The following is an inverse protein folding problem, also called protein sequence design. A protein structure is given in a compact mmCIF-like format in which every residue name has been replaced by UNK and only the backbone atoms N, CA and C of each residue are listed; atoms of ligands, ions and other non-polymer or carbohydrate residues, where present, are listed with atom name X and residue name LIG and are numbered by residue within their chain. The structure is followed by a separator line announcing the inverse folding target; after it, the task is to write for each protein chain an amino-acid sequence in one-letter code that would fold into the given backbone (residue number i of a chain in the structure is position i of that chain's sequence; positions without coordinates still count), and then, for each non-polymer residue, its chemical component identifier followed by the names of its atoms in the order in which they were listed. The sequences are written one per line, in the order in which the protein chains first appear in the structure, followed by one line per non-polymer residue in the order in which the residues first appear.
data_IF_529795888826
#
_entry.id   IF_529795888826
#
_cell.length_a   1.000
_cell.length_b   1.000
_cell.length_c   1.000
_cell.angle_alpha   90.00
_cell.angle_beta   90.00
_cell.angle_gamma   90.00
#
_symmetry.space_group_name_H-M   'P 1'
#
loop_
_entity.id
_entity.type
_entity.pdbx_description
1 polymer ?
#
# COMPACT_ATOMS: atom_id res chain seq x y z
N UNK A 1 18.16 -14.83 -25.23
CA UNK A 1 16.40 -13.71 -25.71
C UNK A 1 16.33 -13.14 -26.87
N UNK A 2 14.85 -13.42 -27.37
CA UNK A 2 14.69 -13.32 -28.90
C UNK A 2 14.34 -11.95 -29.48
N UNK A 3 15.22 -11.30 -30.26
CA UNK A 3 14.94 -10.34 -30.63
C UNK A 3 13.49 -9.35 -30.65
N UNK A 4 12.74 -9.98 -30.96
CA UNK A 4 11.21 -9.49 -30.76
C UNK A 4 11.10 -8.74 -29.39
N UNK A 5 11.68 -9.23 -27.89
CA UNK A 5 11.12 -9.22 -27.20
C UNK A 5 11.82 -8.18 -26.22
N UNK A 6 13.07 -7.35 -26.78
CA UNK A 6 13.57 -6.61 -26.59
C UNK A 6 12.65 -5.01 -25.97
N UNK A 7 12.04 -4.60 -27.64
CA UNK A 7 11.37 -3.71 -27.64
C UNK A 7 10.43 -3.36 -26.55
N UNK A 8 9.90 -4.54 -25.84
CA UNK A 8 8.93 -5.07 -25.12
C UNK A 8 8.84 -5.02 -23.42
N UNK A 9 10.45 -5.17 -23.19
CA UNK A 9 10.85 -5.69 -22.16
C UNK A 9 11.69 -4.38 -21.51
N UNK A 10 11.19 -3.87 -20.13
CA UNK A 10 11.82 -2.70 -19.79
C UNK A 10 12.98 -2.98 -19.01
N UNK A 11 13.99 -2.47 -19.03
CA UNK A 11 15.17 -2.60 -18.53
C UNK A 11 15.26 -3.87 -17.25
N UNK A 12 14.61 -3.41 -16.37
CA UNK A 12 14.46 -3.89 -15.19
C UNK A 12 14.25 -5.52 -14.88
N UNK A 13 13.35 -5.79 -16.31
CA UNK A 13 12.89 -7.11 -16.37
C UNK A 13 14.07 -7.88 -17.43
N UNK A 14 15.00 -7.65 -17.86
CA UNK A 14 15.21 -8.09 -18.93
C UNK A 14 15.97 -10.01 -18.47
N UNK A 15 16.79 -9.34 -17.15
CA UNK A 15 16.99 -10.38 -16.35
C UNK A 15 16.05 -11.42 -16.46
N UNK A 16 15.65 -11.47 -15.69
CA UNK A 16 14.30 -11.75 -15.33
C UNK A 16 13.69 -12.69 -16.37
N UNK A 17 13.73 -11.83 -17.84
CA UNK A 17 12.89 -12.75 -19.05
C UNK A 17 13.84 -13.84 -19.51
N UNK A 18 15.47 -13.42 -19.26
CA UNK A 18 16.62 -14.10 -20.08
C UNK A 18 16.91 -15.32 -18.64
N UNK A 19 16.33 -15.35 -17.66
CA UNK A 19 16.26 -16.33 -16.43
C UNK A 19 15.50 -17.59 -16.96
N UNK A 20 13.91 -17.34 -17.40
CA UNK A 20 13.20 -18.16 -18.42
C UNK A 20 13.83 -19.13 -19.34
N UNK A 21 13.22 -20.17 -19.37
CA UNK A 21 13.62 -21.07 -20.39
C UNK A 21 13.51 -20.79 -21.90
N UNK A 22 13.36 -21.37 -22.83
CA UNK A 22 13.41 -20.96 -24.58
C UNK A 22 12.24 -21.15 -24.52
N UNK A 23 11.46 -22.37 -24.28
CA UNK A 23 10.10 -22.12 -24.63
C UNK A 23 9.41 -20.56 -23.44
N UNK A 24 9.37 -21.17 -22.43
CA UNK A 24 8.91 -19.38 -21.78
C UNK A 24 9.18 -18.43 -22.23
N UNK A 25 10.33 -18.08 -23.05
CA UNK A 25 10.14 -16.71 -23.57
C UNK A 25 9.70 -16.84 -24.99
N UNK A 26 10.18 -18.15 -25.91
CA UNK A 26 8.90 -17.50 -27.15
C UNK A 26 7.06 -17.72 -26.55
N UNK A 27 6.90 -18.49 -25.80
CA UNK A 27 5.39 -18.24 -24.74
C UNK A 27 5.04 -16.62 -24.67
N UNK A 28 6.29 -15.96 -23.86
CA UNK A 28 5.88 -14.84 -23.42
C UNK A 28 5.85 -13.44 -24.76
N UNK A 29 6.71 -13.80 -25.36
CA UNK A 29 7.20 -13.18 -26.77
C UNK A 29 5.47 -12.64 -27.28
N UNK A 30 4.90 -14.55 -27.56
CA UNK A 30 3.34 -14.50 -28.05
C UNK A 30 2.19 -13.80 -27.32
N UNK A 31 2.73 -13.60 -26.25
CA UNK A 31 1.45 -13.06 -25.67
C UNK A 31 1.54 -11.73 -25.19
N UNK A 32 3.07 -11.17 -25.86
CA UNK A 32 2.87 -9.63 -25.80
C UNK A 32 2.76 -9.39 -26.90
N UNK A 33 2.31 -10.26 -28.33
CA UNK A 33 2.25 -9.66 -29.41
C UNK A 33 0.72 -9.68 -29.37
N UNK A 34 0.02 -10.49 -28.37
CA UNK A 34 -1.22 -10.85 -28.22
C UNK A 34 -1.79 -9.97 -27.23
N UNK A 35 -0.81 -8.62 -27.32
CA UNK A 35 -1.51 -7.61 -26.22
C UNK A 35 -1.20 -7.53 -24.42
N UNK A 36 -0.47 -8.87 -24.13
CA UNK A 36 -0.04 -8.34 -22.74
C UNK A 36 0.07 -7.24 -22.05
N UNK A 37 -0.76 -7.15 -20.99
CA UNK A 37 -0.85 -5.96 -20.51
C UNK A 37 0.34 -5.74 -19.09
N UNK A 38 0.65 -6.77 -18.07
CA UNK A 38 1.32 -6.85 -17.26
C UNK A 38 2.70 -8.66 -17.42
N UNK A 39 3.71 -7.69 -18.01
CA UNK A 39 4.71 -8.37 -17.98
C UNK A 39 5.58 -8.68 -16.93
N UNK A 40 5.47 -8.46 -16.04
CA UNK A 40 6.05 -8.94 -14.76
C UNK A 40 5.22 -9.86 -14.19
N UNK A 41 4.15 -9.96 -14.07
CA UNK A 41 3.48 -11.13 -13.73
C UNK A 41 3.50 -12.61 -14.48
N UNK A 42 3.61 -11.98 -16.16
CA UNK A 42 3.64 -13.46 -17.23
C UNK A 42 4.75 -14.02 -16.49
N UNK A 43 5.86 -13.23 -16.68
CA UNK A 43 6.66 -13.52 -15.96
C UNK A 43 7.03 -14.74 -14.71
N UNK A 44 7.01 -14.16 -13.88
CA UNK A 44 6.48 -14.98 -12.78
C UNK A 44 5.96 -16.68 -12.74
N UNK A 45 4.25 -15.84 -13.70
CA UNK A 45 3.35 -17.40 -14.00
C UNK A 45 4.63 -18.42 -14.85
N UNK A 46 5.05 -18.25 -15.91
CA UNK A 46 6.04 -18.68 -17.02
C UNK A 46 7.44 -19.58 -15.94
N UNK A 47 7.48 -18.57 -15.02
CA UNK A 47 8.83 -19.14 -14.24
C UNK A 47 8.50 -20.41 -13.43
N UNK A 48 7.42 -20.26 -12.72
CA UNK A 48 6.32 -21.40 -12.38
C UNK A 48 5.85 -22.39 -12.85
N UNK A 49 5.39 -21.94 -14.10
CA UNK A 49 4.79 -23.24 -15.00
C UNK A 49 5.09 -22.91 -16.37
N UNK A 50 6.23 -23.11 -17.07
CA UNK A 50 6.77 -23.06 -18.61
C UNK A 50 5.64 -23.43 -19.28
N UNK A 51 4.47 -24.40 -18.61
CA UNK A 51 3.52 -24.84 -20.01
C UNK A 51 2.24 -23.82 -19.97
N UNK A 52 2.13 -22.66 -19.15
CA UNK A 52 0.73 -21.41 -18.96
C UNK A 52 0.22 -21.85 -20.65
N UNK A 53 -0.83 -20.96 -20.85
CA UNK A 53 -1.00 -21.13 -21.54
C UNK A 53 -1.24 -19.25 -22.15
N UNK A 54 -1.11 -18.99 -23.81
CA UNK A 54 -1.66 -17.60 -24.12
C UNK A 54 -2.40 -17.11 -22.82
N UNK A 55 -3.67 -17.47 -22.92
CA UNK A 55 -5.37 -17.07 -22.43
C UNK A 55 -4.82 -17.16 -21.39
N UNK A 56 -4.58 -17.53 -20.66
CA UNK A 56 -4.22 -17.85 -19.21
C UNK A 56 -2.82 -16.53 -18.92
N UNK A 57 -2.04 -16.17 -19.64
CA UNK A 57 -1.15 -14.73 -19.50
C UNK A 57 -2.31 -13.72 -20.12
N UNK A 58 -3.04 -13.62 -20.61
CA UNK A 58 -3.92 -12.46 -20.70
C UNK A 58 -4.89 -12.36 -20.16
N UNK A 59 -5.34 -13.26 -19.72
CA UNK A 59 -6.62 -13.11 -19.22
C UNK A 59 -6.56 -14.44 -17.77
N UNK A 60 -5.52 -13.95 -17.01
CA UNK A 60 -5.50 -15.17 -15.66
C UNK A 60 -6.43 -15.17 -15.02
N UNK A 61 -7.38 -16.37 -14.94
CA UNK A 61 -8.44 -16.50 -13.72
C UNK A 61 -7.87 -15.39 -12.61
N UNK A 62 -9.23 -15.07 -12.05
CA UNK A 62 -9.03 -14.49 -10.99
C UNK A 62 -8.78 -15.03 -9.69
N UNK A 63 -7.36 -14.82 -9.29
CA UNK A 63 -7.13 -15.60 -8.13
C UNK A 63 -8.15 -15.38 -7.07
N UNK A 64 -8.46 -16.39 -6.55
CA UNK A 64 -9.11 -15.61 -4.95
C UNK A 64 -8.10 -15.11 -4.27
N UNK A 65 -8.73 -13.55 -4.65
CA UNK A 65 -8.22 -12.86 -3.47
C UNK A 65 -7.65 -13.51 -1.78
N UNK A 66 -6.45 -14.32 -1.78
CA UNK A 66 -6.47 -14.55 -0.64
C UNK A 66 -7.07 -13.61 0.64
N UNK A 67 -8.30 -14.08 1.15
CA UNK A 67 -9.12 -13.49 2.12
C UNK A 67 -7.87 -13.03 3.36
N UNK A 68 -7.21 -11.94 3.41
CA UNK A 68 -6.53 -11.50 4.44
C UNK A 68 -7.68 -11.92 5.83
N UNK A 69 -7.07 -12.59 6.84
CA UNK A 69 -7.98 -13.09 8.01
C UNK A 69 -8.66 -11.50 8.70
N UNK A 70 -9.76 -11.46 8.13
CA UNK A 70 -9.76 -10.12 8.57
C UNK A 70 -10.47 -9.76 9.85
N UNK A 71 -10.09 -10.96 11.16
CA UNK A 71 -11.01 -11.13 12.55
C UNK A 71 -10.00 -10.57 13.46
N UNK A 72 -8.75 -11.07 13.34
CA UNK A 72 -8.25 -10.83 14.45
C UNK A 72 -7.36 -9.24 14.77
N UNK A 73 -7.77 -8.36 13.56
CA UNK A 73 -7.37 -7.27 13.45
C UNK A 73 -7.87 -5.90 13.95
N UNK A 74 -9.32 -5.92 13.84
CA UNK A 74 -10.65 -5.07 14.40
C UNK A 74 -9.82 -4.82 16.01
N UNK A 75 -9.74 -5.75 16.82
CA UNK A 75 -9.84 -5.49 18.53
C UNK A 75 -8.24 -5.05 18.29
N UNK A 76 -7.46 -4.82 17.73
CA UNK A 76 -6.10 -4.12 17.84
C UNK A 76 -5.97 -2.53 17.35
N UNK A 77 -6.70 -2.45 16.22
CA UNK A 77 -7.00 -1.42 15.54
C UNK A 77 -7.87 0.08 16.74
N UNK A 78 -8.68 -0.81 17.46
CA UNK A 78 -9.12 0.02 18.26
C UNK A 78 -8.82 0.53 19.49
N UNK A 79 -7.66 -0.70 19.90
CA UNK A 79 -6.89 0.13 21.18
C UNK A 79 -5.98 0.91 20.71
N UNK A 80 -5.47 0.92 19.20
CA UNK A 80 -4.25 1.90 18.89
C UNK A 80 -4.22 2.79 18.69
N UNK A 81 -6.43 3.22 18.15
CA UNK A 81 -6.70 4.77 17.86
C UNK A 81 -7.16 4.80 18.95
N UNK A 82 -7.16 4.12 20.37
CA UNK A 82 -7.59 5.03 21.81
C UNK A 82 -6.05 5.17 22.54
N UNK A 83 -5.05 4.83 22.29
CA UNK A 83 -3.72 5.09 22.41
C UNK A 83 -3.71 6.55 21.43
N UNK A 84 -3.72 6.18 20.36
CA UNK A 84 -3.35 7.72 19.97
C UNK A 84 -4.90 9.17 20.35
N UNK A 85 -5.63 8.58 20.68
CA UNK A 85 -6.21 9.20 21.17
C UNK A 85 -5.97 10.21 22.30
N UNK A 86 -5.51 9.11 22.99
CA UNK A 86 -4.95 9.81 24.50
C UNK A 86 -3.50 10.30 24.59
N UNK A 87 -2.78 10.09 23.67
CA UNK A 87 -1.54 10.77 23.47
C UNK A 87 -2.59 12.53 23.04
N UNK A 88 -3.51 12.53 22.10
CA UNK A 88 -3.86 13.75 21.57
C UNK A 88 -4.79 14.37 22.76
N UNK A 89 -5.00 13.68 23.41
CA UNK A 89 -5.84 13.96 25.04
C UNK A 89 -5.52 13.41 26.14
N UNK A 90 -4.15 13.76 26.87
CA UNK A 90 -3.54 13.34 27.62
C UNK A 90 -4.62 13.17 28.79
N UNK A 91 -5.55 13.80 29.59
CA UNK A 91 -6.60 14.34 30.52
C UNK A 91 -7.46 13.51 29.63
N UNK A 92 -7.89 12.65 29.18
CA UNK A 92 -9.24 11.92 28.23
C UNK A 92 -8.72 10.53 29.10
N UNK A 93 -10.15 9.76 30.23
CA UNK A 93 -9.94 8.73 30.86
C UNK A 93 -9.99 7.27 29.74
N UNK A 94 -9.47 6.75 29.98
CA UNK A 94 -8.79 5.39 28.88
C UNK A 94 -10.27 4.69 28.35
N UNK A 95 -11.23 4.36 29.63
CA UNK A 95 -12.53 3.98 29.29
C UNK A 95 -13.66 4.86 28.39
N UNK A 96 -13.01 6.24 28.30
CA UNK A 96 -13.44 6.89 27.19
C UNK A 96 -12.88 7.26 25.75
N UNK A 97 -11.67 7.20 26.05
CA UNK A 97 -10.88 6.62 24.85
C UNK A 97 -10.92 5.72 23.98
N UNK A 98 -11.16 5.15 24.51
CA UNK A 98 -11.41 3.30 24.01
C UNK A 98 -13.56 3.65 23.18
N UNK A 99 -14.10 4.33 24.20
CA UNK A 99 -15.85 4.20 23.30
C UNK A 99 -15.61 4.85 22.43
N UNK A 100 -14.62 6.48 22.31
CA UNK A 100 -14.76 6.96 21.08
C UNK A 100 -14.27 6.61 19.78
N UNK A 101 -13.18 5.68 20.30
CA UNK A 101 -12.15 5.00 18.84
C UNK A 101 -13.19 3.85 18.56
N UNK A 102 -14.05 3.23 19.18
CA UNK A 102 -15.19 2.42 18.50
C UNK A 102 -16.51 3.55 18.16
N UNK A 103 -16.56 4.60 18.85
CA UNK A 103 -17.86 5.49 17.60
C UNK A 103 -17.30 5.87 16.04
N UNK A 104 -18.82 5.38 15.85
CA UNK A 104 -18.67 5.77 14.30
C UNK A 104 -18.24 6.92 13.84
N UNK A 105 -18.64 8.24 13.96
CA UNK A 105 -17.55 9.55 13.91
C UNK A 105 -15.72 9.06 13.68
N UNK A 106 -15.28 8.27 14.28
CA UNK A 106 -13.85 7.58 14.65
C UNK A 106 -13.81 6.52 13.13
N UNK A 107 -14.54 6.16 12.42
CA UNK A 107 -14.84 5.06 11.89
C UNK A 107 -13.11 5.68 10.49
N UNK A 108 -13.62 7.04 9.95
CA UNK A 108 -12.46 7.32 9.21
C UNK A 108 -10.70 7.06 9.79
N UNK A 109 -10.59 7.40 10.85
CA UNK A 109 -9.56 7.21 11.53
C UNK A 109 -9.17 5.97 11.81
N UNK A 110 -9.91 4.81 12.02
CA UNK A 110 -9.75 3.24 12.49
C UNK A 110 -9.36 2.94 10.73
N UNK A 111 -10.21 3.04 9.78
CA UNK A 111 -9.95 3.18 8.83
C UNK A 111 -8.37 3.50 7.92
N UNK A 112 -8.45 4.64 8.31
CA UNK A 112 -6.56 4.79 7.71
C UNK A 112 -5.46 4.10 8.92
N UNK A 113 -5.61 3.92 9.93
CA UNK A 113 -4.76 3.23 10.99
C UNK A 113 -4.74 1.86 10.13
N UNK A 114 -5.94 1.55 9.83
CA UNK A 114 -5.65 -0.05 9.62
C UNK A 114 -4.87 -0.45 8.20
N UNK A 115 -4.89 0.83 7.26
CA UNK A 115 -4.72 0.64 6.36
C UNK A 115 -3.29 0.79 6.21
N UNK A 116 -2.93 2.08 6.97
CA UNK A 116 -1.39 2.54 7.79
C UNK A 116 -0.82 0.90 7.92
N UNK A 117 -1.19 0.22 8.42
CA UNK A 117 -0.62 -1.21 9.60
C UNK A 117 -0.44 -1.79 7.97
N UNK A 118 -1.29 -1.98 6.45
CA UNK A 118 -1.22 -2.77 5.70
C UNK A 118 0.10 -2.22 4.96
N UNK A 119 0.30 -1.06 4.11
CA UNK A 119 1.31 -0.56 4.18
C UNK A 119 2.45 -1.13 4.56
N UNK A 120 2.88 -1.10 5.80
CA UNK A 120 4.03 -1.85 6.39
C UNK A 120 4.38 -3.12 6.33
N UNK A 121 3.01 -3.97 6.11
CA UNK A 121 3.12 -5.52 5.75
C UNK A 121 3.38 -5.91 4.67
N UNK A 122 3.49 -5.10 3.55
CA UNK A 122 3.67 -5.05 2.19
C UNK A 122 5.31 -5.59 2.06
N UNK A 123 5.10 -6.72 1.28
CA UNK A 123 6.90 -6.98 0.66
C UNK A 123 7.65 -6.33 -0.09
N UNK A 124 6.80 -5.11 -0.84
CA UNK A 124 7.19 -4.44 -1.81
C UNK A 124 7.47 -2.90 -1.01
N UNK A 125 7.30 -2.53 -0.07
CA UNK A 125 7.42 -1.46 0.64
C UNK A 125 8.64 -0.93 0.68
N UNK A 126 10.02 -1.84 0.86
CA UNK A 126 11.14 -0.76 0.94
C UNK A 126 11.87 -0.91 -0.84
N UNK A 127 10.97 -1.30 -1.80
CA UNK A 127 10.96 -0.87 -3.14
C UNK A 127 11.55 0.88 -3.42
N UNK A 128 12.60 1.40 -3.96
CA UNK A 128 12.66 2.47 -3.78
C UNK A 128 11.15 3.32 -4.66
N UNK A 129 10.94 3.45 -5.83
CA UNK A 129 9.36 3.73 -6.26
C UNK A 129 8.26 4.06 -5.47
N UNK A 130 8.32 2.85 -4.62
CA UNK A 130 7.39 2.92 -3.73
C UNK A 130 7.37 3.52 -2.17
N UNK A 131 8.42 3.05 -1.65
CA UNK A 131 8.76 4.00 -0.65
C UNK A 131 9.22 5.78 -1.05
N UNK A 132 9.14 6.21 -1.95
CA UNK A 132 9.67 7.78 -2.13
C UNK A 132 8.06 8.15 -2.56
N UNK A 133 7.41 7.06 -3.35
CA UNK A 133 6.02 8.02 -3.79
C UNK A 133 5.21 7.60 -2.62
N UNK A 134 4.88 6.75 -1.54
CA UNK A 134 4.35 6.42 -0.29
C UNK A 134 5.11 7.88 0.69
N UNK A 135 5.97 7.91 0.65
CA UNK A 135 6.23 9.16 1.54
C UNK A 135 5.89 10.48 1.18
N UNK A 136 5.83 11.02 -0.48
CA UNK A 136 5.22 11.95 -1.02
C UNK A 136 4.40 12.35 -0.93
N UNK A 137 3.28 11.30 -0.82
CA UNK A 137 1.82 10.90 -0.86
C UNK A 137 1.61 11.43 0.78
N UNK A 138 2.53 10.80 2.13
CA UNK A 138 2.03 11.09 2.73
C UNK A 138 2.71 12.51 3.59
N UNK A 139 3.43 13.16 2.90
CA UNK A 139 3.66 14.65 2.98
C UNK A 139 2.55 15.49 2.23
N UNK A 140 2.14 15.34 1.26
CA UNK A 140 0.80 15.62 0.82
C UNK A 140 -0.41 15.83 1.99
N UNK A 141 -0.51 14.68 2.11
CA UNK A 141 -2.07 14.32 3.20
C UNK A 141 -1.20 14.96 4.52
N UNK A 142 -0.28 15.17 5.14
CA UNK A 142 -0.15 15.91 5.95
C UNK A 142 -0.24 17.44 6.15
N UNK A 143 0.78 18.07 4.94
CA UNK A 143 -0.24 19.33 4.38
C UNK A 143 -1.56 19.54 4.80
N UNK A 144 -2.44 18.83 3.86
CA UNK A 144 -3.53 18.72 3.56
C UNK A 144 -4.78 19.18 5.00
N UNK A 145 -3.75 18.10 6.08
CA UNK A 145 -4.75 18.16 7.12
C UNK A 145 -4.23 19.53 8.21
N UNK A 146 -3.09 19.59 8.15
CA UNK A 146 -2.09 20.99 8.71
C UNK A 146 -3.11 22.43 7.91
N UNK A 147 -3.57 22.10 7.02
CA UNK A 147 -4.58 23.21 6.59
C UNK A 147 -5.51 23.22 6.74
N UNK A 148 -6.08 22.39 7.14
CA UNK A 148 -7.92 22.33 7.41
C UNK A 148 -7.87 22.86 9.27
N UNK A 149 -6.71 22.21 9.83
CA UNK A 149 -6.56 22.79 11.15
C UNK A 149 -6.19 24.27 11.44
N UNK A 150 -5.14 24.54 10.46
CA UNK A 150 -5.04 25.78 9.87
C UNK A 150 -6.24 27.30 10.19
N UNK A 151 -7.47 26.31 9.60
CA UNK A 151 -8.18 26.93 8.66
C UNK A 151 -9.59 26.92 9.38
N UNK A 152 -9.47 26.23 10.82
CA UNK A 152 -10.14 25.76 11.67
C UNK A 152 -10.31 26.29 13.05
N UNK A 153 -10.70 27.53 13.55
CA UNK A 153 -9.95 27.56 14.64
C UNK A 153 -10.14 26.93 16.16
N UNK A 154 -11.13 26.13 16.19
CA UNK A 154 -11.26 25.31 17.41
C UNK A 154 -10.40 24.17 17.24
N UNK A 155 -9.72 23.71 15.96
CA UNK A 155 -8.77 22.55 15.72
C UNK A 155 -7.23 23.24 16.17
N UNK A 156 -7.17 24.39 15.45
CA UNK A 156 -5.75 24.88 15.71
C UNK A 156 -5.71 25.16 17.06
N UNK A 157 -6.85 25.96 18.16
CA UNK A 157 -6.38 25.66 19.24
C UNK A 157 -6.18 24.34 20.47
N UNK A 158 -6.83 23.15 19.67
CA UNK A 158 -6.83 22.08 20.19
C UNK A 158 -5.46 21.45 19.43
N UNK A 159 -4.53 21.79 18.47
CA UNK A 159 -3.39 21.03 17.78
C UNK A 159 -2.45 22.12 18.87
N UNK A 160 -2.32 23.48 18.93
CA UNK A 160 -1.38 23.98 19.57
C UNK A 160 -1.14 23.48 21.32
N UNK A 161 -1.96 23.09 22.04
CA UNK A 161 -2.14 22.07 23.27
C UNK A 161 -1.26 21.15 23.10
N UNK A 162 -1.65 20.04 22.03
CA UNK A 162 -1.46 19.03 22.07
C UNK A 162 -0.10 18.69 21.60
N UNK A 163 0.54 19.70 20.47
CA UNK A 163 1.87 19.67 19.70
C UNK A 163 2.99 20.24 20.37
N UNK A 164 3.04 20.53 21.34
CA UNK A 164 4.44 21.73 21.55
C UNK A 164 5.38 21.16 21.91
N UNK A 165 5.77 19.72 21.24
CA UNK A 165 6.73 19.06 20.68
C UNK A 165 7.34 19.30 19.59
N UNK A 166 6.41 19.06 18.50
CA UNK A 166 6.67 19.31 17.13
C UNK A 166 7.18 20.18 16.76
N UNK A 167 7.28 21.49 17.64
CA UNK A 167 7.74 22.79 17.05
C UNK A 167 9.19 22.24 16.20
N UNK A 168 9.63 21.10 15.54
CA UNK A 168 11.06 21.24 14.62
C UNK A 168 10.16 20.37 13.68
N UNK A 169 10.28 21.24 12.56
CA UNK A 169 10.13 21.44 11.07
C UNK A 169 10.23 19.89 10.76
N UNK A 170 9.60 18.95 10.39
CA UNK A 170 9.91 17.52 9.66
C UNK A 170 9.02 17.45 8.35
N UNK A 171 9.25 18.08 7.63
CA UNK A 171 8.53 17.91 6.40
C UNK A 171 7.58 19.22 6.00
#
# INVERSE_FOLDING_TARGET
MPEGLRPHVSVRNIEAVAALSPQAQTRLLEAVQAGLKRLPRAIEQLRADPQTSIAELLDPPAQPETELPAQTHSASIGQDVADLIQECFPDMPRVSAEALADADVMQVVRTVAETHQQVFKSNHIKTDFIMLTLHGLMCKTLEQLEEIIEETPALRQAFEKTNEWRKEETC
#
